data_IF_326871979784
#
_entry.id   IF_326871979784
#
_cell.length_a   1.000
_cell.length_b   1.000
_cell.length_c   1.000
_cell.angle_alpha   90.00
_cell.angle_beta   90.00
_cell.angle_gamma   90.00
#
_symmetry.space_group_name_H-M   'P 1'
#
loop_
_entity.id
_entity.type
_entity.pdbx_description
1 polymer ?
#
# COMPACT_ATOMS: atom_id res chain seq x y z
N UNK A 1 2.36 -22.04 35.51
CA UNK A 1 2.83 -20.77 35.21
C UNK A 1 3.09 -20.36 33.64
N UNK A 2 4.05 -20.86 33.39
CA UNK A 2 4.58 -20.71 31.69
C UNK A 2 3.74 -21.38 30.93
N UNK A 3 3.50 -22.29 31.56
CA UNK A 3 2.33 -23.19 30.16
C UNK A 3 0.80 -22.91 30.39
N UNK A 4 0.86 -22.02 31.42
CA UNK A 4 -0.55 -21.63 31.52
C UNK A 4 -0.98 -20.18 30.81
N UNK A 5 0.07 -19.59 30.16
CA UNK A 5 -0.03 -18.23 29.84
C UNK A 5 -0.15 -18.37 27.90
N UNK A 6 0.25 -19.32 27.38
CA UNK A 6 -0.93 -19.98 26.25
C UNK A 6 -0.21 -19.00 24.89
N UNK A 7 -1.23 -18.57 24.17
CA UNK A 7 -0.75 -17.70 23.67
C UNK A 7 -0.78 -15.96 23.71
N UNK A 8 -1.22 -15.69 25.28
CA UNK A 8 -0.98 -14.32 25.89
C UNK A 8 0.56 -14.36 25.97
N UNK A 9 1.34 -14.86 25.40
CA UNK A 9 3.13 -14.46 25.75
C UNK A 9 3.13 -13.92 24.41
N UNK A 10 2.38 -13.97 23.75
CA UNK A 10 3.08 -13.25 22.00
C UNK A 10 2.27 -12.04 21.71
N UNK A 11 0.71 -12.25 22.67
CA UNK A 11 -0.14 -11.26 22.55
C UNK A 11 -0.13 -9.75 22.97
N UNK A 12 0.55 -10.35 24.37
CA UNK A 12 0.98 -9.04 25.38
C UNK A 12 1.58 -7.64 24.76
N UNK A 13 2.81 -8.29 24.05
CA UNK A 13 3.93 -7.34 23.67
C UNK A 13 3.68 -7.15 22.60
N UNK A 14 2.78 -7.93 21.28
CA UNK A 14 2.71 -7.25 20.17
C UNK A 14 1.63 -6.39 20.37
N UNK A 15 0.01 -6.55 21.31
CA UNK A 15 -0.51 -5.37 21.84
C UNK A 15 0.32 -4.00 22.21
N UNK A 16 1.03 -4.49 23.31
CA UNK A 16 1.97 -3.11 23.84
C UNK A 16 2.55 -2.42 22.87
N UNK A 17 3.04 -3.08 21.71
CA UNK A 17 3.75 -2.33 20.92
C UNK A 17 3.07 -1.83 20.03
N UNK A 18 1.85 -2.39 19.32
CA UNK A 18 1.09 -1.57 18.27
C UNK A 18 0.54 -0.65 19.09
N UNK A 19 -0.25 -0.39 20.16
CA UNK A 19 -0.81 0.54 21.37
C UNK A 19 0.59 1.76 21.90
N UNK A 20 2.18 1.50 21.53
CA UNK A 20 2.62 2.52 21.90
C UNK A 20 3.18 3.23 20.59
N UNK A 21 3.34 2.55 19.19
CA UNK A 21 3.11 2.90 18.02
C UNK A 21 2.19 3.86 17.63
N UNK A 22 0.86 3.45 17.97
CA UNK A 22 -0.20 4.56 17.72
C UNK A 22 -0.22 5.30 18.57
N UNK A 23 -0.12 5.24 19.53
CA UNK A 23 0.28 6.79 20.61
C UNK A 23 1.10 7.51 20.09
N UNK A 24 2.40 6.98 19.87
CA UNK A 24 3.33 8.06 19.58
C UNK A 24 3.14 8.81 17.57
N UNK A 25 2.44 7.91 16.69
CA UNK A 25 2.11 8.54 15.90
C UNK A 25 1.17 9.43 15.79
N UNK A 26 0.36 9.21 16.75
CA UNK A 26 -0.95 10.39 16.65
C UNK A 26 -0.35 11.54 17.03
N UNK A 27 0.06 11.69 18.47
CA UNK A 27 1.47 13.10 18.70
C UNK A 27 2.42 13.52 18.00
N UNK A 28 2.94 12.73 17.25
CA UNK A 28 4.25 12.51 16.23
C UNK A 28 3.20 13.78 14.78
N UNK A 29 2.00 13.10 14.62
CA UNK A 29 1.14 13.99 13.53
C UNK A 29 0.22 14.75 13.93
N UNK A 30 0.46 15.33 14.97
CA UNK A 30 -0.09 16.79 16.00
C UNK A 30 1.05 17.29 15.67
N UNK A 31 2.20 17.02 16.47
CA UNK A 31 3.37 17.89 16.67
C UNK A 31 4.60 17.95 15.56
N UNK A 32 4.12 17.54 14.31
CA UNK A 32 4.97 17.39 12.85
C UNK A 32 6.48 17.25 13.43
N UNK A 33 6.47 15.73 14.01
CA UNK A 33 8.24 15.55 13.85
C UNK A 33 8.00 13.64 13.67
N UNK A 34 9.03 13.31 13.46
CA UNK A 34 9.31 11.42 12.81
C UNK A 34 9.33 10.90 13.96
N UNK A 35 8.93 9.81 13.92
CA UNK A 35 9.33 8.62 14.98
C UNK A 35 9.81 7.41 14.07
N UNK A 36 10.94 6.97 14.87
CA UNK A 36 11.89 5.78 14.38
C UNK A 36 11.07 4.52 14.80
N UNK A 37 10.60 3.75 14.13
CA UNK A 37 9.29 2.98 15.17
C UNK A 37 10.52 1.68 15.71
N UNK A 38 12.04 1.27 15.10
CA UNK A 38 12.76 0.42 15.45
C UNK A 38 13.15 1.22 17.05
N UNK A 39 13.71 2.12 16.66
CA UNK A 39 14.37 2.25 17.97
C UNK A 39 12.87 2.73 19.16
N UNK A 40 11.75 3.03 19.01
CA UNK A 40 10.46 2.79 19.72
C UNK A 40 10.15 1.33 19.96
N UNK A 41 10.53 0.13 19.55
CA UNK A 41 10.21 -1.16 19.62
C UNK A 41 11.50 -1.47 20.56
N UNK A 42 12.71 -1.17 19.92
CA UNK A 42 13.50 -1.50 21.16
C UNK A 42 13.70 -0.82 22.85
N UNK A 43 13.01 0.83 22.41
CA UNK A 43 13.01 1.10 23.44
C UNK A 43 11.60 0.26 24.52
N UNK A 44 10.85 -0.31 23.92
CA UNK A 44 9.67 -0.48 24.88
C UNK A 44 10.02 -1.97 25.40
N UNK A 45 10.84 -2.77 24.60
CA UNK A 45 11.25 -4.13 25.04
C UNK A 45 12.49 -4.58 25.90
N UNK A 46 13.01 -3.01 26.40
CA UNK A 46 14.20 -2.57 27.16
C UNK A 46 13.69 -3.05 28.71
N UNK A 47 12.73 -1.69 28.02
CA UNK A 47 11.73 -1.31 29.23
C UNK A 47 11.25 -2.37 30.08
N UNK A 48 10.23 -3.46 29.02
CA UNK A 48 10.01 -4.23 29.68
C UNK A 48 10.81 -5.46 30.60
N UNK A 49 11.55 -5.94 29.73
CA UNK A 49 12.92 -6.42 30.43
C UNK A 49 13.01 -5.94 31.41
N UNK A 50 13.62 -5.01 31.78
CA UNK A 50 14.14 -4.21 33.32
C UNK A 50 13.24 -4.25 33.91
N UNK A 51 12.34 -4.00 33.98
CA UNK A 51 10.86 -3.88 34.55
C UNK A 51 10.49 -5.53 35.25
N UNK A 52 10.78 -7.20 34.22
CA UNK A 52 10.51 -8.09 34.90
C UNK A 52 11.37 -8.08 35.73
N UNK A 53 12.54 -7.22 36.30
CA UNK A 53 13.09 -7.46 37.57
C UNK A 53 12.44 -7.42 38.63
N UNK A 54 11.66 -6.00 38.79
CA UNK A 54 11.05 -5.57 39.82
C UNK A 54 9.46 -5.65 39.92
N UNK A 55 8.92 -6.89 39.45
CA UNK A 55 7.59 -7.48 38.63
C UNK A 55 7.39 -6.38 38.62
N UNK A 56 7.24 -5.61 37.69
CA UNK A 56 6.95 -4.63 37.06
C UNK A 56 5.23 -5.73 36.09
N UNK A 57 4.33 -4.58 35.72
CA UNK A 57 3.01 -5.34 34.69
C UNK A 57 3.89 -4.68 33.40
N UNK A 58 3.47 -4.90 32.38
CA UNK A 58 3.76 -4.98 31.26
C UNK A 58 3.85 -3.31 31.22
N UNK A 59 4.68 -3.01 30.33
CA UNK A 59 4.45 -1.48 30.35
C UNK A 59 3.86 -1.21 28.75
N UNK A 60 3.08 0.04 28.53
CA UNK A 60 2.59 0.18 27.00
C UNK A 60 2.41 1.69 26.81
N UNK A 61 2.27 2.28 26.03
CA UNK A 61 2.05 3.50 25.29
C UNK A 61 0.45 3.73 26.47
N UNK A 62 0.74 4.95 27.15
CA UNK A 62 -0.89 5.76 27.22
C UNK A 62 -1.17 6.94 26.61
N UNK A 63 -2.24 7.18 26.03
CA UNK A 63 -2.97 8.39 24.94
C UNK A 63 -3.27 9.63 26.77
N UNK A 64 -3.86 8.88 27.33
CA UNK A 64 -3.95 9.74 28.65
C UNK A 64 -2.64 10.72 29.27
N UNK A 65 -1.78 9.62 29.79
CA UNK A 65 -0.65 10.09 30.26
C UNK A 65 0.30 10.84 28.96
N UNK A 66 0.54 10.79 27.97
CA UNK A 66 1.03 11.32 27.25
C UNK A 66 0.29 13.01 26.43
N UNK A 67 -0.85 12.34 26.58
CA UNK A 67 -2.14 13.80 26.14
C UNK A 67 -1.74 15.05 27.01
N UNK A 68 -1.91 14.41 28.81
CA UNK A 68 -1.58 15.15 30.13
C UNK A 68 -0.27 16.17 29.85
N UNK A 69 1.00 15.33 30.07
CA UNK A 69 2.33 15.20 29.39
C UNK A 69 2.86 16.38 28.19
N UNK A 70 2.20 16.28 26.72
CA UNK A 70 1.96 17.30 25.99
C UNK A 70 1.42 18.42 26.23
N UNK A 71 0.50 18.74 27.14
CA UNK A 71 -0.41 19.96 27.27
C UNK A 71 0.46 20.40 28.50
N UNK A 72 1.23 20.14 29.22
CA UNK A 72 1.87 20.41 30.39
C UNK A 72 3.34 21.06 29.91
N UNK A 73 3.36 20.84 28.24
CA UNK A 73 4.88 21.51 27.35
C UNK A 73 5.99 21.22 27.83
N UNK A 74 5.96 19.77 27.83
CA UNK A 74 6.97 18.64 28.15
C UNK A 74 7.60 18.58 26.66
N UNK A 75 8.88 19.23 26.60
CA UNK A 75 9.63 18.69 25.69
C UNK A 75 10.57 17.70 25.56
N UNK A 76 10.95 17.71 26.24
CA UNK A 76 11.99 16.48 26.27
C UNK A 76 12.21 15.25 27.60
N UNK A 77 12.44 13.72 26.55
CA UNK A 77 12.30 12.40 27.75
C UNK A 77 12.59 12.52 29.00
N UNK A 78 13.36 13.66 29.74
CA UNK A 78 13.88 13.42 30.57
C UNK A 78 12.62 13.99 31.58
N UNK A 79 11.74 14.70 31.06
CA UNK A 79 10.28 15.02 32.08
C UNK A 79 10.17 13.71 32.84
N UNK A 80 10.33 12.40 31.97
CA UNK A 80 9.88 10.73 32.54
C UNK A 80 10.88 10.81 33.97
N UNK A 81 11.98 10.72 34.27
CA UNK A 81 12.72 11.41 35.03
C UNK A 81 12.00 11.65 36.60
N UNK A 82 11.65 12.99 36.28
CA UNK A 82 10.73 13.87 37.30
C UNK A 82 9.43 12.90 37.59
N UNK A 83 9.21 12.73 36.65
CA UNK A 83 7.86 11.96 37.01
C UNK A 83 7.78 10.72 37.68
N UNK A 84 9.29 9.88 37.33
CA UNK A 84 9.42 8.64 37.82
C UNK A 84 9.72 9.10 39.49
N UNK A 85 10.44 9.77 39.95
CA UNK A 85 10.42 10.47 41.11
C UNK A 85 9.87 11.00 41.98
N UNK A 86 8.89 11.61 41.39
CA UNK A 86 7.65 12.04 42.06
C UNK A 86 6.83 11.01 42.64
N UNK A 87 6.49 10.16 41.40
CA UNK A 87 5.58 8.96 41.79
C UNK A 87 6.32 7.63 43.25
N UNK A 88 7.56 8.12 43.22
CA UNK A 88 8.35 7.13 44.38
C UNK A 88 8.08 7.70 45.92
N UNK A 89 8.77 9.26 45.38
CA UNK A 89 7.95 9.89 46.60
C UNK A 89 6.54 10.08 46.99
N UNK A 90 5.90 10.04 46.25
CA UNK A 90 4.28 9.66 46.23
C UNK A 90 3.42 8.63 46.61
N UNK A 91 4.44 7.63 46.77
CA UNK A 91 4.00 6.18 47.14
C UNK A 91 4.73 6.37 48.54
N UNK A 92 5.58 6.66 49.20
CA UNK A 92 6.64 6.99 49.96
C UNK A 92 6.14 7.54 51.11
N UNK A 93 5.24 8.81 50.67
CA UNK A 93 5.26 9.91 51.82
C UNK A 93 3.29 10.33 51.63
N UNK A 94 2.46 10.04 50.70
CA UNK A 94 1.41 10.50 50.20
C UNK A 94 -0.01 9.49 49.83
N UNK A 95 0.38 8.45 49.92
CA UNK A 95 -0.60 7.02 49.77
C UNK A 95 -1.57 7.53 51.34
N UNK A 96 -1.39 7.94 52.30
CA UNK A 96 -2.52 8.32 52.81
C UNK A 96 -3.65 9.27 52.60
N UNK A 97 -2.83 10.47 52.10
CA UNK A 97 -3.76 11.56 51.68
C UNK A 97 -4.38 11.01 50.00
N UNK A 98 -3.86 10.06 49.51
CA UNK A 98 -4.69 9.40 48.01
C UNK A 98 -5.81 8.54 48.07
N UNK A 99 -5.80 8.31 49.41
CA UNK A 99 -7.16 7.74 49.95
C UNK A 99 -8.18 8.38 49.98
N UNK A 100 -8.32 9.64 49.99
CA UNK A 100 -9.82 10.78 49.95
C UNK A 100 -10.17 11.04 48.60
N UNK A 101 -8.96 11.09 47.56
CA UNK A 101 -9.57 11.24 45.97
C UNK A 101 -11.22 10.70 45.74
N UNK A 102 -11.88 11.72 45.36
CA UNK A 102 -12.94 11.07 44.83
C UNK A 102 -12.84 10.17 43.13
N UNK A 103 -13.24 9.02 42.82
CA UNK A 103 -13.06 8.74 41.72
C UNK A 103 -13.76 9.56 40.43
N UNK A 104 -15.15 10.68 40.64
CA UNK A 104 -15.39 11.50 39.89
C UNK A 104 -14.29 12.64 39.35
N UNK A 105 -13.21 12.83 40.74
CA UNK A 105 -12.27 13.76 39.99
C UNK A 105 -11.13 13.14 38.73
N UNK A 106 -11.00 11.77 39.08
CA UNK A 106 -10.19 10.87 37.97
C UNK A 106 -10.64 10.73 36.90
N UNK A 107 -12.08 10.35 37.04
CA UNK A 107 -13.06 10.68 35.55
C UNK A 107 -13.00 11.69 34.42
N UNK A 108 -12.95 13.03 35.64
CA UNK A 108 -12.80 14.49 34.68
C UNK A 108 -11.92 14.66 34.28
N UNK A 109 -10.62 14.28 34.80
CA UNK A 109 -9.22 14.45 34.17
C UNK A 109 -8.80 13.30 33.34
N UNK A 110 -9.62 12.43 33.09
CA UNK A 110 -9.32 11.34 32.16
C UNK A 110 -9.87 12.17 31.08
N UNK A 111 -11.55 12.61 31.18
CA UNK A 111 -12.23 12.69 29.74
C UNK A 111 -11.59 13.92 29.40
N UNK A 112 -11.06 15.21 29.98
CA UNK A 112 -10.43 16.32 30.02
C UNK A 112 -9.20 15.85 28.67
N UNK A 113 -8.44 14.83 29.07
CA UNK A 113 -7.04 14.56 28.74
C UNK A 113 -7.43 14.04 27.33
N UNK A 114 -8.38 13.39 26.89
CA UNK A 114 -9.01 12.74 25.76
C UNK A 114 -9.91 13.49 25.04
N UNK A 115 -10.43 14.31 25.12
CA UNK A 115 -11.02 15.31 24.45
C UNK A 115 -10.60 16.06 23.10
N UNK A 116 -9.26 16.50 23.25
CA UNK A 116 -8.88 17.12 22.00
C UNK A 116 -7.85 15.92 20.97
N UNK A 117 -8.14 14.64 21.67
CA UNK A 117 -7.51 13.87 20.52
C UNK A 117 -8.40 13.28 19.48
N UNK A 118 -10.12 13.97 19.56
CA UNK A 118 -11.26 13.69 19.39
C UNK A 118 -11.03 14.57 17.60
N UNK A 119 -10.19 14.21 16.91
CA UNK A 119 -10.61 15.12 15.28
C UNK A 119 -11.05 14.64 14.09
N UNK A 120 -12.96 15.61 14.11
CA UNK A 120 -13.61 15.11 13.04
C UNK A 120 -14.28 15.25 12.01
N UNK A 121 -12.40 16.05 11.91
CA UNK A 121 -12.36 17.19 10.46
C UNK A 121 -11.86 16.18 9.50
N UNK A 122 -11.21 14.94 10.16
CA UNK A 122 -10.51 14.04 8.97
C UNK A 122 -11.84 13.28 8.19
N UNK A 123 -13.28 12.89 8.65
CA UNK A 123 -13.74 12.55 8.03
C UNK A 123 -14.96 13.07 6.94
N UNK A 124 -14.85 14.41 7.11
CA UNK A 124 -15.08 15.08 6.22
C UNK A 124 -14.53 15.03 4.69
N UNK A 125 -13.16 14.98 5.47
CA UNK A 125 -11.98 15.25 4.33
C UNK A 125 -12.11 13.90 3.37
N UNK A 126 -11.96 12.73 4.52
CA UNK A 126 -12.21 11.63 3.52
C UNK A 126 -13.11 11.09 2.67
N UNK A 127 -14.46 11.94 3.08
CA UNK A 127 -16.04 11.86 2.68
C UNK A 127 -15.84 12.30 1.19
N UNK A 128 -14.76 13.47 0.99
CA UNK A 128 -14.38 14.61 -0.29
C UNK A 128 -13.48 13.90 -0.85
N UNK A 129 -12.81 13.17 -0.60
CA UNK A 129 -11.54 12.69 -1.47
C UNK A 129 -12.16 11.39 -2.34
N UNK A 130 -12.04 10.34 -0.88
CA UNK A 130 -12.59 9.40 -1.93
C UNK A 130 -13.22 8.00 -0.87
N UNK A 131 -14.61 7.65 -1.09
CA UNK A 131 -15.58 7.28 -0.09
C UNK A 131 -15.44 6.05 0.56
N UNK A 132 -14.55 5.13 -0.41
CA UNK A 132 -14.27 3.94 -0.56
C UNK A 132 -13.07 4.14 0.83
N UNK A 133 -12.72 5.31 1.37
CA UNK A 133 -11.10 5.23 2.67
C UNK A 133 -12.14 5.52 3.76
N UNK A 134 -13.31 6.03 3.74
CA UNK A 134 -14.29 5.85 4.67
C UNK A 134 -14.44 4.26 5.28
N UNK A 135 -14.38 3.19 4.52
CA UNK A 135 -14.43 1.65 5.06
C UNK A 135 -14.14 1.66 6.14
N UNK A 136 -12.70 1.73 5.84
CA UNK A 136 -11.43 1.42 7.05
C UNK A 136 -11.87 2.11 8.23
N UNK A 137 -12.28 2.95 8.27
CA UNK A 137 -12.66 4.16 9.14
C UNK A 137 -13.69 3.59 10.23
N UNK A 138 -14.86 2.90 9.35
CA UNK A 138 -15.92 2.88 9.84
C UNK A 138 -15.64 1.48 10.68
N UNK A 139 -14.85 0.33 9.92
CA UNK A 139 -14.99 -0.87 10.22
C UNK A 139 -13.80 -0.61 11.44
N UNK A 140 -13.12 0.57 11.86
CA UNK A 140 -12.34 0.30 13.05
C UNK A 140 -13.09 1.20 14.12
N UNK A 141 -13.65 2.11 13.96
CA UNK A 141 -14.81 2.46 14.81
C UNK A 141 -15.36 1.53 15.25
N UNK A 142 -16.49 0.62 14.63
CA UNK A 142 -17.49 0.05 15.21
C UNK A 142 -16.95 -1.19 16.31
N UNK A 143 -15.47 -1.65 15.31
CA UNK A 143 -15.06 -2.91 16.41
C UNK A 143 -14.11 -2.63 17.46
N UNK A 144 -14.12 -1.29 17.29
CA UNK A 144 -13.48 -0.67 18.71
C UNK A 144 -14.09 -0.63 19.65
N UNK A 145 -15.75 -0.52 20.10
CA UNK A 145 -16.23 -0.88 21.07
C UNK A 145 -16.36 -2.60 21.82
N UNK A 146 -16.03 -3.47 20.88
CA UNK A 146 -15.86 -4.40 21.53
C UNK A 146 -14.14 -4.46 21.90
N UNK A 147 -13.40 -4.41 21.52
CA UNK A 147 -12.04 -4.21 21.81
C UNK A 147 -10.67 -2.97 21.10
N UNK A 148 -9.96 -2.52 21.43
CA UNK A 148 -9.38 -1.61 20.60
C UNK A 148 -8.56 -2.49 19.77
N UNK A 149 -7.80 -3.74 20.26
CA UNK A 149 -7.10 -4.40 19.38
C UNK A 149 -7.87 -5.02 18.24
N UNK A 150 -9.02 -5.52 18.19
CA UNK A 150 -9.76 -5.81 17.35
C UNK A 150 -9.98 -4.88 16.43
N UNK A 151 -10.59 -3.56 16.57
CA UNK A 151 -10.44 -2.54 16.09
C UNK A 151 -9.53 -2.11 14.58
N UNK A 152 -8.27 -2.17 15.48
CA UNK A 152 -7.02 -1.89 14.84
C UNK A 152 -6.47 -2.91 13.94
N UNK A 153 -6.31 -4.34 13.98
CA UNK A 153 -6.34 -5.44 13.11
C UNK A 153 -7.19 -5.41 12.25
N UNK A 154 -8.93 -5.02 12.29
CA UNK A 154 -9.50 -5.42 11.32
C UNK A 154 -9.41 -4.21 10.08
N UNK A 155 -9.07 -2.83 10.69
CA UNK A 155 -9.51 -1.78 10.35
C UNK A 155 -7.79 -1.85 9.10
N UNK A 156 -6.72 -2.28 9.73
CA UNK A 156 -5.84 -2.32 9.09
C UNK A 156 -5.61 -3.35 7.41
N UNK A 157 -6.75 -5.30 8.46
CA UNK A 157 -6.68 -5.62 7.61
C UNK A 157 -7.57 -4.88 6.01
N UNK A 158 -8.71 -4.44 6.36
CA UNK A 158 -9.68 -3.57 5.11
C UNK A 158 -8.83 -2.78 4.89
N UNK A 159 -8.28 -2.08 5.23
CA UNK A 159 -7.22 -0.72 4.03
C UNK A 159 -6.07 -1.55 3.70
N UNK A 160 -5.88 -2.67 3.89
CA UNK A 160 -4.52 -3.39 3.12
C UNK A 160 -5.68 -4.27 2.33
N UNK A 161 -6.80 -4.68 2.27
CA UNK A 161 -7.47 -5.08 1.03
C UNK A 161 -8.38 -4.31 -0.05
N UNK A 162 -8.70 -3.37 0.57
CA UNK A 162 -8.97 -2.19 -0.40
C UNK A 162 -8.14 -1.26 -1.20
N UNK A 163 -6.64 -1.34 -0.92
CA UNK A 163 -5.23 -0.93 -1.80
C UNK A 163 -4.96 -2.44 -2.92
N UNK A 164 -5.07 -4.00 -2.46
CA UNK A 164 -4.82 -4.81 -3.10
C UNK A 164 -6.08 -5.12 -4.06
N UNK A 165 -7.40 -4.56 -3.67
CA UNK A 165 -8.13 -4.62 -4.40
C UNK A 165 -8.13 -3.52 -5.76
N UNK A 166 -7.39 -2.49 -5.46
CA UNK A 166 -7.20 -1.23 -6.46
C UNK A 166 -5.96 -1.68 -7.23
N UNK A 167 -4.79 -2.48 -6.76
CA UNK A 167 -3.86 -2.69 -7.55
C UNK A 167 -4.53 -4.02 -8.32
N UNK A 168 -5.16 -5.17 -7.85
CA UNK A 168 -5.70 -6.00 -8.59
C UNK A 168 -6.47 -5.65 -9.66
N UNK A 169 -7.12 -4.21 -10.01
CA UNK A 169 -8.26 -3.87 -10.95
C UNK A 169 -7.46 -2.27 -11.62
N UNK A 170 -5.97 -2.62 -12.37
CA UNK A 170 -5.35 -1.35 -13.03
C UNK A 170 -6.53 -0.74 -13.67
N UNK A 171 -6.48 0.54 -13.76
CA UNK A 171 -7.76 1.31 -14.83
C UNK A 171 -6.69 1.41 -16.24
N UNK A 172 -7.27 0.69 -17.26
CA UNK A 172 -6.86 0.12 -18.72
C UNK A 172 -7.35 1.26 -19.07
N UNK A 173 -6.94 2.57 -19.87
CA UNK A 173 -7.45 3.28 -21.10
C UNK A 173 -7.48 2.50 -21.77
N UNK A 174 -8.96 1.99 -23.04
CA UNK A 174 -8.11 1.99 -24.58
C UNK A 174 -8.82 3.09 -25.61
N UNK A 175 -7.96 3.16 -26.65
CA UNK A 175 -8.07 4.08 -27.40
C UNK A 175 -8.26 3.43 -28.11
N UNK A 176 -9.15 3.74 -29.28
CA UNK A 176 -9.29 3.28 -30.80
C UNK A 176 -8.54 4.09 -31.48
N UNK A 177 -7.12 3.09 -32.27
CA UNK A 177 -6.40 3.90 -33.41
C UNK A 177 -7.13 4.16 -34.79
N UNK A 178 -6.25 4.27 -35.63
CA UNK A 178 -6.23 4.90 -36.77
C UNK A 178 -6.69 3.38 -37.30
N UNK A 179 -7.81 2.46 -37.91
CA UNK A 179 -7.54 1.30 -38.56
C UNK A 179 -8.15 0.09 -37.75
N UNK A 180 -7.92 -1.42 -38.01
CA UNK A 180 -8.28 -2.34 -36.96
C UNK A 180 -7.35 -2.65 -35.97
N UNK A 181 -6.46 -0.82 -35.08
CA UNK A 181 -5.44 -1.41 -33.92
C UNK A 181 -6.31 -0.46 -32.90
N UNK A 182 -6.09 -1.22 -32.00
CA UNK A 182 -6.54 -1.09 -30.53
C UNK A 182 -5.32 -0.40 -29.83
N UNK A 183 -4.99 0.89 -29.07
CA UNK A 183 -4.17 0.71 -28.14
C UNK A 183 -4.52 0.89 -26.86
N UNK A 184 -3.87 0.50 -26.02
CA UNK A 184 -4.25 -0.33 -24.67
C UNK A 184 -3.09 0.54 -23.91
N UNK A 185 -3.97 1.16 -22.87
CA UNK A 185 -2.88 2.18 -21.95
C UNK A 185 -2.98 1.62 -20.29
N UNK A 186 -2.33 0.90 -19.91
CA UNK A 186 -2.01 0.72 -18.44
C UNK A 186 -2.00 1.75 -17.80
N UNK A 187 -2.53 2.56 -16.72
CA UNK A 187 -2.01 3.86 -15.62
C UNK A 187 -1.06 3.15 -14.96
N UNK A 188 -0.96 2.49 -14.37
CA UNK A 188 -0.64 1.76 -13.14
C UNK A 188 0.50 0.75 -13.46
N UNK A 189 1.59 0.38 -12.34
CA UNK A 189 2.34 -0.84 -12.47
C UNK A 189 1.81 -2.09 -12.58
N UNK A 190 1.86 -3.03 -13.06
CA UNK A 190 1.07 -4.76 -13.85
C UNK A 190 2.38 -5.53 -12.45
N UNK A 191 1.36 -6.05 -11.56
CA UNK A 191 1.85 -6.97 -11.30
C UNK A 191 0.89 -8.13 -10.63
N UNK A 192 1.53 -9.26 -10.19
CA UNK A 192 0.55 -11.00 -10.07
C UNK A 192 -1.08 -10.23 -10.27
N UNK A 193 -1.65 -9.77 -8.99
CA UNK A 193 -2.84 -9.36 -9.17
C UNK A 193 -4.15 -8.57 -9.97
N UNK A 194 -3.07 -8.13 -11.32
CA UNK A 194 -3.48 -7.42 -11.96
C UNK A 194 -3.57 -8.37 -13.87
N UNK A 195 -2.65 -9.32 -13.56
CA UNK A 195 -2.48 -9.65 -14.67
C UNK A 195 -3.52 -11.04 -15.60
N UNK A 196 -4.61 -11.10 -15.04
CA UNK A 196 -5.86 -11.71 -15.48
C UNK A 196 -6.41 -10.81 -15.67
N UNK A 197 -6.85 -9.37 -15.02
CA UNK A 197 -8.04 -8.40 -15.18
C UNK A 197 -7.23 -7.71 -16.79
N UNK A 198 -5.92 -7.47 -16.80
CA UNK A 198 -5.22 -6.99 -17.98
C UNK A 198 -5.95 -8.02 -19.19
N UNK A 199 -5.28 -9.42 -18.90
CA UNK A 199 -5.48 -10.11 -19.91
C UNK A 199 -7.15 -9.94 -20.36
N UNK A 200 -8.12 -10.55 -19.54
CA UNK A 200 -9.16 -10.63 -19.55
C UNK A 200 -9.82 -8.94 -20.23
N UNK A 201 -9.24 -7.68 -20.42
CA UNK A 201 -9.20 -6.91 -21.05
C UNK A 201 -9.02 -7.08 -22.12
N UNK A 202 -7.73 -7.26 -22.48
CA UNK A 202 -7.33 -7.39 -23.89
C UNK A 202 -8.32 -8.25 -24.56
N UNK A 203 -8.18 -9.59 -24.35
CA UNK A 203 -8.69 -10.63 -24.62
C UNK A 203 -10.25 -10.15 -25.23
N UNK A 204 -11.21 -9.61 -24.44
CA UNK A 204 -12.61 -8.95 -24.83
C UNK A 204 -12.82 -7.84 -25.50
N UNK A 205 -11.55 -7.22 -25.94
CA UNK A 205 -11.56 -5.45 -26.52
C UNK A 205 -10.97 -6.30 -28.08
N UNK A 206 -10.13 -7.03 -28.16
CA UNK A 206 -9.34 -6.84 -29.44
C UNK A 206 -9.53 -8.51 -29.99
N UNK A 207 -9.95 -9.41 -29.41
CA UNK A 207 -9.83 -10.84 -30.15
C UNK A 207 -11.17 -11.18 -29.96
N UNK A 208 -12.14 -11.14 -29.09
CA UNK A 208 -13.71 -11.03 -28.69
C UNK A 208 -14.52 -10.09 -29.68
N UNK A 209 -13.59 -9.50 -30.79
CA UNK A 209 -14.90 -8.10 -31.98
C UNK A 209 -13.93 -9.17 -32.95
N UNK A 210 -15.37 -8.94 -33.78
CA UNK A 210 -15.82 -9.69 -35.32
C UNK A 210 -15.34 -8.49 -36.27
N UNK A 211 -14.21 -7.85 -37.06
CA UNK A 211 -12.83 -8.76 -37.42
C UNK A 211 -11.61 -8.46 -35.75
N UNK A 212 -10.84 -9.24 -35.79
CA UNK A 212 -10.06 -9.13 -34.87
C UNK A 212 -9.30 -8.21 -34.98
N UNK A 213 -9.10 -7.32 -34.19
CA UNK A 213 -8.07 -6.07 -34.51
C UNK A 213 -6.21 -6.50 -33.66
N UNK A 214 -5.48 -6.06 -34.76
CA UNK A 214 -4.21 -5.70 -33.32
C UNK A 214 -4.03 -5.01 -32.71
N UNK A 215 -3.32 -4.95 -31.60
CA UNK A 215 -3.24 -4.16 -30.25
C UNK A 215 -1.55 -3.74 -30.19
N UNK A 216 -2.14 -2.55 -29.39
CA UNK A 216 -0.37 -2.12 -29.30
C UNK A 216 -0.81 -1.44 -27.96
N UNK A 217 0.15 -2.57 -27.02
CA UNK A 217 0.32 -2.03 -25.32
C UNK A 217 1.37 -1.07 -24.87
N UNK A 218 0.73 0.47 -24.73
CA UNK A 218 1.65 1.45 -24.26
C UNK A 218 1.98 0.92 -22.68
N UNK A 219 3.08 0.98 -22.79
CA UNK A 219 3.84 0.40 -21.23
C UNK A 219 4.69 1.28 -20.86
N UNK A 220 4.43 3.04 -21.73
CA UNK A 220 5.47 4.24 -21.32
C UNK A 220 5.15 4.39 -19.23
N UNK A 221 4.01 4.22 -18.98
CA UNK A 221 3.87 4.43 -17.83
C UNK A 221 3.84 2.84 -16.64
N UNK A 222 3.90 1.89 -16.68
CA UNK A 222 4.21 1.24 -16.29
C UNK A 222 5.42 0.94 -15.77
N UNK A 223 5.89 1.50 -13.94
CA UNK A 223 7.28 1.25 -13.53
C UNK A 223 7.66 -0.10 -13.08
N UNK A 224 7.08 -1.21 -12.96
CA UNK A 224 7.82 -2.04 -12.74
C UNK A 224 6.57 -3.38 -12.85
N UNK A 225 7.36 -4.40 -13.03
CA UNK A 225 6.53 -5.74 -13.83
C UNK A 225 7.16 -6.88 -12.75
N UNK A 226 6.12 -8.13 -12.56
CA UNK A 226 6.96 -9.33 -11.39
C UNK A 226 6.62 -10.48 -12.63
N UNK A 227 7.26 -11.49 -12.49
CA UNK A 227 7.85 -12.62 -13.06
C UNK A 227 6.10 -13.19 -13.33
N UNK A 228 5.20 -13.50 -12.85
CA UNK A 228 3.74 -13.81 -13.01
C UNK A 228 3.54 -13.10 -14.24
N UNK A 229 3.40 -11.80 -13.88
CA UNK A 229 3.19 -10.37 -15.27
C UNK A 229 3.66 -11.03 -16.73
N UNK A 230 4.80 -11.30 -16.72
CA UNK A 230 5.82 -11.69 -17.75
C UNK A 230 5.62 -12.83 -18.30
N UNK A 231 4.73 -13.89 -17.54
CA UNK A 231 4.30 -15.42 -17.71
C UNK A 231 3.05 -14.83 -18.58
N UNK A 232 1.97 -14.43 -18.32
CA UNK A 232 0.93 -13.79 -18.70
C UNK A 232 0.48 -13.27 -19.86
N UNK A 233 1.89 -12.20 -19.74
CA UNK A 233 2.27 -11.89 -21.19
C UNK A 233 2.28 -12.51 -22.47
N UNK A 234 3.30 -13.60 -22.02
CA UNK A 234 3.59 -14.57 -23.07
C UNK A 234 2.32 -15.63 -23.55
N UNK A 235 1.63 -15.93 -22.52
CA UNK A 235 0.28 -16.63 -22.88
C UNK A 235 -0.34 -15.64 -23.72
N UNK A 236 -0.60 -13.96 -23.51
CA UNK A 236 -1.25 -13.15 -23.64
C UNK A 236 -1.03 -12.76 -25.40
N UNK A 237 0.46 -13.00 -25.90
CA UNK A 237 0.88 -13.12 -26.93
C UNK A 237 0.17 -13.99 -27.88
N UNK A 238 1.09 -15.58 -27.35
CA UNK A 238 0.33 -16.71 -27.51
C UNK A 238 -1.32 -16.31 -28.02
N UNK A 239 -2.02 -16.01 -27.50
CA UNK A 239 -3.42 -16.08 -27.93
C UNK A 239 -3.49 -15.10 -28.99
N UNK A 240 -2.67 -14.23 -29.33
CA UNK A 240 -2.75 -12.97 -30.46
C UNK A 240 -2.47 -13.57 -31.50
N UNK A 241 -1.32 -14.47 -31.66
CA UNK A 241 -0.58 -15.34 -32.71
C UNK A 241 -1.38 -16.50 -33.17
N UNK A 242 -2.67 -17.26 -32.60
CA UNK A 242 -3.44 -18.17 -32.53
C UNK A 242 -4.37 -17.48 -33.06
N UNK A 243 -5.03 -16.13 -32.93
CA UNK A 243 -6.18 -15.32 -33.42
C UNK A 243 -5.41 -14.74 -34.84
N UNK A 244 -4.41 -14.85 -35.64
CA UNK A 244 -3.66 -14.30 -36.79
C UNK A 244 -4.05 -12.45 -36.44
N UNK A 245 -3.42 -11.91 -35.68
CA UNK A 245 -3.26 -10.77 -35.00
C UNK A 245 -2.16 -10.67 -34.02
N UNK A 246 -1.68 -9.14 -34.33
CA UNK A 246 0.13 -8.82 -33.81
C UNK A 246 -0.31 -8.29 -32.82
N UNK A 247 0.50 -8.05 -31.53
CA UNK A 247 0.52 -7.67 -30.32
C UNK A 247 1.90 -7.24 -30.10
N UNK A 248 1.59 -5.71 -30.35
CA UNK A 248 3.04 -4.78 -29.84
C UNK A 248 2.97 -3.90 -28.54
N UNK A 249 4.09 -4.15 -28.31
CA UNK A 249 4.73 -3.46 -27.50
C UNK A 249 5.41 -1.91 -27.44
N UNK A 250 4.76 -0.80 -26.56
CA UNK A 250 5.39 0.48 -26.85
C UNK A 250 5.73 0.87 -25.43
N UNK A 251 7.00 1.93 -25.82
CA UNK A 251 7.19 2.50 -24.64
C UNK A 251 8.11 2.09 -23.18
N UNK A 252 8.73 0.77 -23.52
CA UNK A 252 9.20 -0.32 -22.40
C UNK A 252 9.88 0.46 -21.86
N UNK A 253 10.56 0.23 -20.57
CA UNK A 253 11.38 1.13 -19.52
C UNK A 253 12.69 -0.42 -19.33
N UNK A 254 13.69 0.04 -19.25
CA UNK A 254 14.41 -0.31 -19.30
C UNK A 254 14.53 -1.70 -18.09
N UNK A 255 14.07 -1.54 -17.06
CA UNK A 255 13.58 -2.24 -15.97
C UNK A 255 12.53 -4.03 -16.72
N UNK A 256 11.53 -3.07 -17.21
CA UNK A 256 10.27 -3.87 -17.64
C UNK A 256 11.38 -5.07 -18.52
N UNK A 257 12.30 -4.56 -19.87
CA UNK A 257 12.71 -4.82 -20.96
C UNK A 257 13.51 -6.22 -20.21
N UNK A 258 14.42 -5.69 -19.37
CA UNK A 258 15.19 -6.94 -18.57
C UNK A 258 14.47 -7.73 -17.69
N UNK A 259 13.16 -7.49 -17.46
CA UNK A 259 12.25 -9.07 -17.32
C UNK A 259 11.58 -9.53 -18.02
N UNK A 260 11.42 -8.80 -19.01
CA UNK A 260 10.61 -9.74 -20.03
C UNK A 260 12.19 -10.52 -20.68
N UNK A 261 13.11 -10.11 -20.50
CA UNK A 261 14.62 -10.55 -21.44
C UNK A 261 14.86 -12.38 -20.56
N UNK A 262 14.85 -11.66 -19.49
CA UNK A 262 14.91 -12.93 -18.25
C UNK A 262 13.50 -13.95 -17.98
N UNK A 263 12.82 -13.97 -18.71
CA UNK A 263 11.85 -14.64 -18.87
C UNK A 263 11.65 -15.43 -20.25
N UNK A 264 12.82 -14.85 -21.21
CA UNK A 264 12.78 -15.60 -22.10
C UNK A 264 11.35 -15.64 -23.53
N UNK A 265 10.78 -14.63 -23.24
CA UNK A 265 9.56 -14.32 -24.01
C UNK A 265 10.60 -14.07 -25.41
N UNK A 266 10.27 -15.17 -26.27
CA UNK A 266 10.42 -15.08 -27.95
C UNK A 266 9.53 -14.17 -28.70
N UNK A 267 9.43 -13.71 -29.80
CA UNK A 267 8.90 -12.97 -30.84
C UNK A 267 7.83 -11.53 -30.39
N UNK A 268 8.94 -10.70 -29.04
CA UNK A 268 8.58 -9.57 -28.52
C UNK A 268 8.41 -8.34 -29.58
N UNK A 269 7.50 -8.17 -30.38
CA UNK A 269 7.76 -6.36 -31.35
C UNK A 269 7.55 -5.41 -29.90
N UNK A 270 8.46 -4.77 -30.14
CA UNK A 270 8.78 -3.70 -29.21
C UNK A 270 9.49 -2.38 -29.66
N UNK A 271 9.05 -1.29 -29.73
CA UNK A 271 8.81 0.38 -30.64
C UNK A 271 9.19 1.49 -29.53
N UNK A 272 10.22 2.22 -29.64
CA UNK A 272 10.11 3.64 -28.67
C UNK A 272 9.04 3.88 -28.80
N UNK A 273 8.61 4.61 -29.66
CA UNK A 273 7.22 5.40 -30.35
C UNK A 273 6.07 4.62 -30.74
N UNK A 274 4.95 5.67 -30.45
CA UNK A 274 3.83 5.18 -31.18
C UNK A 274 3.65 5.53 -32.20
N UNK A 275 3.86 6.26 -33.23
CA UNK A 275 4.21 6.35 -34.37
C UNK A 275 4.65 4.93 -35.29
N UNK A 276 5.77 4.99 -34.82
CA UNK A 276 6.56 3.61 -35.28
C UNK A 276 5.67 2.73 -35.46
N UNK A 277 4.93 2.47 -34.54
CA UNK A 277 4.29 1.02 -34.02
C UNK A 277 2.84 0.63 -34.95
N UNK A 278 2.54 2.04 -35.11
CA UNK A 278 1.21 2.34 -36.17
C UNK A 278 1.57 1.95 -37.30
N UNK A 279 2.45 2.52 -37.57
CA UNK A 279 3.30 2.34 -38.98
C UNK A 279 3.36 1.08 -39.77
N UNK A 280 3.94 0.10 -38.43
CA UNK A 280 4.25 -1.32 -38.47
C UNK A 280 2.91 -2.40 -38.94
N UNK A 281 1.86 -1.67 -38.27
CA UNK A 281 0.34 -2.68 -38.03
C UNK A 281 -0.29 -1.81 -39.27
N UNK A 282 -0.02 -1.17 -39.82
CA UNK A 282 -0.39 -0.39 -41.40
C UNK A 282 -0.08 -1.02 -42.17
N UNK A 283 1.37 -1.49 -42.53
CA UNK A 283 2.06 -2.56 -43.33
C UNK A 283 2.03 -3.85 -43.10
N UNK A 284 1.07 -4.14 -42.33
CA UNK A 284 0.87 -5.79 -42.27
C UNK A 284 -0.02 -6.23 -43.36
N UNK A 285 0.01 -7.38 -43.91
CA UNK A 285 -0.21 -8.13 -45.10
C UNK A 285 -2.05 -8.22 -45.01
N UNK A 286 -2.70 -7.63 -44.57
CA UNK A 286 -4.34 -7.59 -44.49
C UNK A 286 -4.96 -6.28 -45.85
N UNK A 287 -4.48 -5.18 -46.10
CA UNK A 287 -4.89 -4.29 -46.81
C UNK A 287 -4.16 -3.62 -47.68
N UNK A 288 -4.21 -4.19 -48.47
CA UNK A 288 -3.82 -3.73 -50.07
C UNK A 288 -4.62 -3.09 -50.71
N UNK A 289 -4.37 -1.33 -51.68
CA UNK A 289 -3.15 -1.71 -52.56
C UNK A 289 -1.92 -0.42 -52.20
N UNK A 290 -0.68 -0.15 -52.41
CA UNK A 290 -0.44 -0.48 -53.90
C UNK A 290 1.02 -0.03 -53.78
N UNK A 291 2.25 -0.15 -54.58
CA UNK A 291 3.37 0.04 -55.17
C UNK A 291 4.30 1.84 -54.57
N UNK A 292 5.36 1.58 -54.79
CA UNK A 292 6.11 2.26 -54.88
C UNK A 292 7.84 1.08 -53.94
N UNK A 293 8.44 0.84 -54.97
CA UNK A 293 9.34 1.33 -55.22
C UNK A 293 10.75 1.82 -54.55
N UNK A 294 11.80 0.60 -54.43
CA UNK A 294 13.60 1.30 -53.90
C UNK A 294 13.41 2.19 -52.93
N UNK A 295 14.09 1.91 -51.74
CA UNK A 295 15.47 2.86 -51.30
C UNK A 295 15.38 2.72 -49.99
N UNK A 296 16.28 1.58 -49.27
CA UNK A 296 17.09 2.01 -47.76
C UNK A 296 16.06 1.43 -46.55
N UNK A 297 16.00 -0.12 -46.02
CA UNK A 297 15.42 -0.04 -44.39
C UNK A 297 16.72 0.82 -43.68
N UNK A 298 16.54 1.65 -42.70
CA UNK A 298 17.67 2.05 -41.60
C UNK A 298 17.67 1.48 -40.81
N UNK A 299 18.73 0.28 -40.21
CA UNK A 299 19.04 -0.56 -39.29
C UNK A 299 19.10 -0.25 -38.06
N UNK A 300 18.06 0.40 -37.48
CA UNK A 300 17.72 1.44 -35.95
C UNK A 300 16.42 1.04 -35.31
N UNK A 301 15.82 0.28 -36.22
CA UNK A 301 14.31 0.43 -35.34
C UNK A 301 13.62 -0.85 -35.39
N UNK A 302 14.17 -2.36 -35.42
CA UNK A 302 13.39 -3.45 -35.06
C UNK A 302 14.63 -4.29 -34.21
N UNK A 303 13.98 -4.08 -32.93
CA UNK A 303 15.01 -5.01 -32.02
C UNK A 303 14.05 -6.11 -31.77
N UNK A 304 13.63 -6.95 -32.64
CA UNK A 304 13.44 -8.78 -32.64
C UNK A 304 14.20 -9.19 -31.39
N UNK A 305 14.05 -9.48 -30.54
CA UNK A 305 14.35 -10.37 -29.19
C UNK A 305 14.48 -11.73 -30.04
N UNK A 306 15.91 -11.92 -30.66
CA UNK A 306 16.56 -12.88 -31.23
C UNK A 306 17.72 -13.64 -29.88
N UNK A 307 17.63 -14.53 -29.26
CA UNK A 307 18.61 -15.77 -28.37
C UNK A 307 19.93 -14.98 -28.68
#
# INVERSE_FOLDING_TARGET
MVQDMGAGLAVVPLMGLLESIAVARSFASQNSYRINTNQELLSIGLTNMLGSFFSSFPVTGSFGRTAVNAQSGVCTPAGGLVTGVLVLLSLDYMTSVFYFIPKTALAAVIITAVVPLVDTSVVGTLWRVKRLDLLPLAVTFLLCFWEVQYGILAGTLVSTLTLLYSEARPKIQVLDGEGPVLILQPTSGLHFPSVEALRKAVVSRALEVSPPRSAILECSRVCSMDATVALGLSELMEDFDRAGVTLVFVGLQGSILQALLAADLRGVWHFPTMEAAEKFLSQEPGTQPYNVGDESVPEHTVALLKA
#
